data_IF_223835019941
#
_entry.id   IF_223835019941
#
_cell.length_a   1.000
_cell.length_b   1.000
_cell.length_c   1.000
_cell.angle_alpha   90.00
_cell.angle_beta   90.00
_cell.angle_gamma   90.00
#
_symmetry.space_group_name_H-M   'P 1'
#
loop_
_entity.id
_entity.type
_entity.pdbx_description
1 polymer ?
#
# COMPACT_ATOMS: atom_id res chain seq x y z
N UNK A 1 -17.59 7.56 -16.39
CA UNK A 1 -16.25 8.78 -15.98
C UNK A 1 -16.10 9.16 -14.65
N UNK A 2 -17.21 9.63 -13.58
CA UNK A 2 -17.42 9.85 -12.72
C UNK A 2 -17.23 8.57 -11.06
N UNK A 3 -17.76 7.83 -11.46
CA UNK A 3 -17.61 7.03 -10.54
C UNK A 3 -16.03 6.51 -10.38
N UNK A 4 -15.83 5.67 -11.12
CA UNK A 4 -14.12 5.34 -11.52
C UNK A 4 -12.89 6.66 -11.35
N UNK A 5 -13.41 7.37 -11.12
CA UNK A 5 -12.02 8.85 -11.01
C UNK A 5 -12.38 8.87 -9.15
N UNK A 6 -13.63 8.73 -9.01
CA UNK A 6 -13.54 8.72 -7.48
C UNK A 6 -13.51 7.10 -6.88
N UNK A 7 -13.11 6.19 -7.37
CA UNK A 7 -12.65 5.44 -7.22
C UNK A 7 -11.47 4.68 -6.76
N UNK A 8 -10.37 5.44 -8.13
CA UNK A 8 -9.19 5.67 -8.03
C UNK A 8 -9.06 6.84 -7.35
N UNK A 9 -9.27 7.96 -6.60
CA UNK A 9 -9.23 8.65 -5.41
C UNK A 9 -9.43 8.04 -4.22
N UNK A 10 -10.09 7.56 -4.10
CA UNK A 10 -10.63 6.76 -2.32
C UNK A 10 -9.73 6.20 -2.16
N UNK A 11 -9.25 4.90 -3.05
CA UNK A 11 -8.17 3.43 -2.79
C UNK A 11 -6.38 4.42 -3.18
N UNK A 12 -5.64 3.48 -2.47
CA UNK A 12 -4.42 4.16 -2.57
C UNK A 12 -4.02 2.89 -3.67
N UNK A 13 -3.96 2.99 -4.83
CA UNK A 13 -3.79 2.32 -5.77
C UNK A 13 -2.33 2.40 -6.11
N UNK A 14 -1.41 1.96 -5.59
CA UNK A 14 0.22 1.82 -5.34
C UNK A 14 0.22 0.76 -6.15
N UNK A 15 -0.45 -0.25 -6.48
CA UNK A 15 -0.12 -1.57 -7.63
C UNK A 15 -0.64 -0.95 -8.85
N UNK A 16 -1.71 0.01 -9.05
CA UNK A 16 -1.80 0.21 -10.35
C UNK A 16 -1.17 1.27 -11.17
N UNK A 17 -0.12 1.84 -10.22
CA UNK A 17 0.61 3.24 -10.73
C UNK A 17 2.20 2.64 -10.94
N UNK A 18 2.63 1.25 -11.03
CA UNK A 18 3.64 0.68 -11.52
C UNK A 18 3.83 0.35 -12.81
N UNK A 19 4.40 0.98 -13.30
CA UNK A 19 4.53 0.43 -14.96
C UNK A 19 5.40 -0.96 -14.77
N UNK A 20 5.09 -2.05 -15.26
CA UNK A 20 5.89 -3.77 -15.31
C UNK A 20 7.60 -3.42 -15.99
N UNK A 21 8.18 -3.89 -15.18
CA UNK A 21 9.58 -4.28 -15.56
C UNK A 21 9.61 -4.43 -17.08
N UNK A 22 10.61 -3.88 -17.94
CA UNK A 22 11.16 -4.82 -19.23
C UNK A 22 11.34 -6.00 -18.99
N UNK A 23 10.80 -6.67 -20.14
CA UNK A 23 11.45 -8.46 -20.19
C UNK A 23 10.41 -9.01 -19.35
N UNK A 24 8.77 -8.34 -18.72
CA UNK A 24 8.13 -9.34 -18.16
C UNK A 24 6.90 -9.87 -19.24
N UNK A 25 7.28 -8.96 -20.24
CA UNK A 25 6.14 -9.32 -21.17
C UNK A 25 6.15 -10.45 -22.34
N UNK A 26 5.16 -11.23 -22.36
CA UNK A 26 5.41 -12.35 -23.44
C UNK A 26 4.73 -12.03 -24.61
N UNK A 27 4.59 -10.73 -25.20
CA UNK A 27 4.29 -10.38 -26.27
C UNK A 27 5.64 -10.20 -26.97
N UNK A 28 6.02 -10.33 -27.74
CA UNK A 28 7.24 -9.29 -28.87
C UNK A 28 6.76 -7.91 -28.53
N UNK A 29 8.04 -7.52 -28.66
CA UNK A 29 7.77 -5.92 -28.50
C UNK A 29 7.57 -5.26 -29.81
N UNK A 30 6.69 -3.71 -29.95
CA UNK A 30 5.73 -3.12 -30.85
C UNK A 30 6.14 -1.46 -30.55
N UNK A 31 6.65 -1.15 -31.11
CA UNK A 31 7.20 0.23 -30.72
C UNK A 31 5.54 1.28 -31.11
N UNK A 32 5.23 2.03 -30.25
CA UNK A 32 3.58 3.16 -30.68
C UNK A 32 2.90 2.65 -29.91
N UNK A 33 3.34 1.65 -29.02
CA UNK A 33 2.03 1.30 -27.76
C UNK A 33 2.17 1.82 -26.72
N UNK A 34 3.21 2.37 -26.40
CA UNK A 34 3.03 3.08 -25.35
C UNK A 34 3.65 2.06 -24.05
N UNK A 35 4.41 1.26 -24.20
CA UNK A 35 5.14 0.23 -23.41
C UNK A 35 6.26 0.67 -23.74
N UNK A 36 7.39 1.11 -23.12
CA UNK A 36 9.11 0.40 -23.16
C UNK A 36 8.85 -1.02 -23.40
N UNK A 37 9.08 -1.37 -24.05
CA UNK A 37 9.63 -3.37 -24.19
C UNK A 37 11.37 -3.28 -24.92
N UNK A 38 11.25 -4.65 -24.54
CA UNK A 38 12.94 -4.87 -24.54
C UNK A 38 13.70 -4.32 -25.87
N UNK A 39 14.17 -3.17 -26.21
CA UNK A 39 15.39 -3.23 -27.34
C UNK A 39 14.68 -1.94 -27.14
N UNK A 40 13.64 -1.03 -26.81
CA UNK A 40 12.76 0.48 -26.79
C UNK A 40 13.79 1.01 -25.98
N UNK A 41 13.95 2.48 -26.06
CA UNK A 41 14.63 3.61 -24.95
C UNK A 41 13.40 4.26 -24.91
N UNK A 42 11.81 4.45 -25.73
CA UNK A 42 11.24 5.39 -25.29
C UNK A 42 9.76 4.96 -25.83
N UNK A 43 8.94 5.28 -25.67
CA UNK A 43 7.54 4.96 -26.06
C UNK A 43 6.75 6.10 -26.06
N UNK A 44 6.18 6.61 -26.97
CA UNK A 44 5.40 8.01 -27.16
C UNK A 44 3.89 7.66 -27.94
N UNK A 45 3.17 6.39 -28.22
CA UNK A 45 2.45 6.05 -29.04
C UNK A 45 3.15 5.99 -30.39
N UNK A 46 1.50 6.00 -31.26
CA UNK A 46 1.78 5.86 -32.61
C UNK A 46 2.20 7.13 -33.40
N UNK A 47 3.55 7.20 -34.44
CA UNK A 47 3.40 8.81 -35.09
C UNK A 47 2.41 10.12 -35.23
N UNK A 48 1.57 9.25 -35.45
CA UNK A 48 0.52 10.58 -35.35
C UNK A 48 -0.16 11.13 -34.04
N UNK A 49 0.56 10.82 -33.48
CA UNK A 49 0.00 10.75 -31.69
C UNK A 49 0.75 11.62 -30.91
N UNK A 50 2.19 11.41 -31.06
CA UNK A 50 3.57 11.38 -30.48
C UNK A 50 3.47 13.00 -30.65
N UNK A 51 3.46 13.43 -28.88
CA UNK A 51 3.99 15.00 -29.46
C UNK A 51 5.28 14.72 -28.35
N UNK A 52 5.99 13.68 -27.80
CA UNK A 52 6.94 13.82 -27.10
C UNK A 52 8.52 14.68 -28.21
N UNK A 53 9.10 15.37 -27.18
CA UNK A 53 10.68 15.70 -28.12
C UNK A 53 11.47 15.20 -28.31
N UNK A 54 11.53 14.24 -26.91
CA UNK A 54 12.61 13.92 -26.83
C UNK A 54 12.61 12.01 -27.53
N UNK A 55 11.50 11.66 -27.86
CA UNK A 55 11.01 9.94 -28.57
C UNK A 55 10.92 10.41 -30.24
N UNK A 56 11.74 9.43 -30.78
CA UNK A 56 11.31 9.19 -32.33
C UNK A 56 10.35 8.07 -31.90
N UNK A 57 9.10 8.58 -32.56
CA UNK A 57 7.53 7.79 -32.73
C UNK A 57 8.34 6.41 -33.36
N UNK A 58 9.02 6.67 -34.75
CA UNK A 58 9.02 5.68 -35.80
C UNK A 58 10.42 4.91 -35.27
N UNK A 59 10.95 5.37 -34.56
CA UNK A 59 11.95 4.07 -33.77
C UNK A 59 12.20 3.59 -32.67
N UNK A 60 11.35 4.57 -31.76
CA UNK A 60 11.34 4.07 -30.32
C UNK A 60 12.67 4.03 -29.53
N UNK A 61 13.45 5.04 -29.94
CA UNK A 61 14.81 5.37 -29.72
C UNK A 61 14.82 6.81 -29.05
N UNK A 62 15.13 7.36 -28.17
CA UNK A 62 15.90 8.70 -27.83
C UNK A 62 16.29 9.55 -29.40
N UNK A 63 15.76 10.78 -29.25
CA UNK A 63 16.33 11.88 -30.55
C UNK A 63 18.08 12.17 -30.00
N UNK A 64 18.39 13.13 -31.05
CA UNK A 64 19.73 13.50 -30.45
C UNK A 64 19.51 14.00 -29.03
N UNK A 65 20.65 14.05 -28.47
CA UNK A 65 20.85 14.85 -27.08
C UNK A 65 19.98 14.21 -25.81
N UNK A 66 18.76 13.65 -25.95
CA UNK A 66 17.94 13.20 -25.33
C UNK A 66 18.28 11.84 -24.70
N UNK A 67 18.48 12.21 -22.72
CA UNK A 67 18.83 11.18 -22.15
C UNK A 67 17.89 10.36 -21.25
N UNK A 68 16.95 11.21 -21.82
CA UNK A 68 15.31 10.79 -21.27
C UNK A 68 14.21 11.08 -22.22
N UNK A 69 12.68 10.28 -22.07
CA UNK A 69 11.91 10.70 -22.58
C UNK A 69 10.35 10.82 -21.85
N UNK A 70 10.49 10.12 -20.88
CA UNK A 70 9.66 9.80 -19.98
C UNK A 70 9.75 10.25 -18.56
N UNK A 71 9.12 10.02 -17.61
CA UNK A 71 9.22 9.77 -16.36
C UNK A 71 9.17 11.47 -14.86
N UNK A 72 9.01 10.91 -13.79
CA UNK A 72 8.46 12.41 -13.37
C UNK A 72 9.71 13.57 -12.50
N UNK A 73 10.60 12.38 -13.38
CA UNK A 73 11.89 12.91 -12.91
C UNK A 73 13.12 13.35 -14.45
N UNK A 74 12.04 12.90 -15.64
CA UNK A 74 12.52 13.73 -16.63
C UNK A 74 12.06 14.96 -16.97
N UNK A 75 12.66 16.14 -17.20
CA UNK A 75 12.26 17.83 -17.32
C UNK A 75 13.26 18.05 -19.27
N UNK A 76 12.70 18.44 -19.78
CA UNK A 76 13.09 18.77 -21.56
C UNK A 76 14.60 17.97 -22.11
N UNK A 77 14.06 16.69 -21.97
CA UNK A 77 14.77 15.52 -22.37
C UNK A 77 16.03 15.02 -21.61
N UNK A 78 16.30 15.89 -20.40
CA UNK A 78 16.84 15.43 -19.52
C UNK A 78 16.49 15.05 -17.92
N UNK A 79 17.37 14.44 -17.10
CA UNK A 79 17.00 14.62 -15.86
C UNK A 79 17.09 15.76 -15.33
N UNK A 80 16.33 15.60 -13.99
CA UNK A 80 16.07 17.14 -13.26
C UNK A 80 17.13 16.61 -12.38
N UNK A 81 17.58 17.62 -11.62
CA UNK A 81 18.82 17.64 -10.76
C UNK A 81 18.20 16.93 -9.16
N UNK A 82 19.13 16.87 -9.05
CA UNK A 82 19.88 15.40 -7.83
C UNK A 82 18.43 16.56 -6.63
N UNK A 83 17.55 16.33 -5.77
CA UNK A 83 17.12 17.34 -4.66
C UNK A 83 15.84 17.77 -5.43
N UNK A 84 16.27 17.75 -7.04
CA UNK A 84 14.18 18.42 -8.09
C UNK A 84 13.14 17.35 -6.72
N UNK A 85 12.04 17.88 -6.20
CA UNK A 85 10.98 17.36 -5.83
C UNK A 85 10.05 17.08 -6.96
N UNK A 86 9.69 15.63 -7.38
CA UNK A 86 8.61 15.19 -8.22
C UNK A 86 7.64 14.36 -7.41
N UNK A 87 7.46 14.32 -6.32
CA UNK A 87 6.18 13.93 -5.53
C UNK A 87 6.49 14.24 -4.50
N UNK A 88 4.57 14.88 -3.48
CA UNK A 88 4.60 15.73 -2.30
C UNK A 88 4.28 14.62 -1.50
N UNK A 89 4.72 14.66 0.18
CA UNK A 89 3.94 13.57 0.70
C UNK A 89 2.40 13.90 1.05
N UNK A 90 1.83 12.49 0.98
CA UNK A 90 0.48 12.58 1.08
C UNK A 90 0.01 12.45 2.43
N UNK A 91 0.47 11.53 3.50
CA UNK A 91 0.47 11.32 4.53
C UNK A 91 1.72 11.32 5.50
N UNK A 92 1.22 11.34 7.09
CA UNK A 92 2.34 11.49 8.18
C UNK A 92 3.55 10.69 7.77
N UNK A 93 3.18 9.41 6.98
CA UNK A 93 4.04 8.10 7.09
C UNK A 93 4.92 8.40 5.54
N UNK A 94 4.29 9.26 4.74
CA UNK A 94 4.91 9.44 3.62
C UNK A 94 6.39 10.50 4.06
N UNK A 95 7.12 10.52 2.89
CA UNK A 95 8.41 11.82 2.45
C UNK A 95 7.70 12.04 0.98
N UNK A 96 8.23 13.72 1.19
CA UNK A 96 8.54 13.86 -0.02
C UNK A 96 9.61 13.52 -1.30
N UNK A 97 9.11 12.87 -2.09
CA UNK A 97 10.30 12.45 -3.29
C UNK A 97 10.97 13.20 -3.60
N UNK A 98 12.23 12.79 -4.09
CA UNK A 98 13.55 13.68 -5.04
C UNK A 98 13.85 12.81 -6.02
N UNK A 99 14.09 13.73 -6.41
CA UNK A 99 15.19 13.28 -8.38
C UNK A 99 16.23 12.77 -7.83
N UNK A 100 17.38 11.78 -8.24
CA UNK A 100 18.73 11.40 -7.74
C UNK A 100 19.43 12.21 -8.62
N UNK A 101 19.00 12.51 -9.45
CA UNK A 101 19.65 13.27 -11.09
C UNK A 101 20.28 12.45 -11.85
N UNK A 102 20.31 11.14 -11.92
CA UNK A 102 20.75 10.16 -12.56
C UNK A 102 19.86 9.27 -13.30
N UNK A 103 18.41 9.42 -12.66
CA UNK A 103 17.35 8.50 -13.18
C UNK A 103 16.44 9.31 -13.64
N UNK A 104 15.42 9.19 -14.92
CA UNK A 104 13.79 9.56 -14.79
C UNK A 104 12.72 8.68 -13.57
N UNK A 105 12.92 8.36 -13.02
CA UNK A 105 12.22 8.04 -12.07
C UNK A 105 12.11 8.23 -10.92
N UNK A 106 11.15 9.09 -10.01
CA UNK A 106 10.50 9.27 -9.27
C UNK A 106 10.70 7.59 -8.08
N UNK A 107 11.37 8.02 -7.43
CA UNK A 107 11.24 6.76 -6.27
C UNK A 107 10.28 7.13 -5.08
N UNK A 108 9.45 6.28 -4.19
CA UNK A 108 9.00 6.25 -3.36
C UNK A 108 9.21 5.89 -2.22
N UNK A 109 9.64 7.05 -1.51
CA UNK A 109 10.27 6.99 -0.22
C UNK A 109 9.49 7.78 1.05
N UNK A 110 9.66 6.56 2.10
CA UNK A 110 8.90 6.90 3.29
C UNK A 110 9.57 6.82 4.27
N UNK A 111 8.70 7.51 5.31
CA UNK A 111 9.30 7.58 6.63
C UNK A 111 9.73 6.23 7.36
N UNK A 112 11.13 5.89 8.34
CA UNK A 112 10.96 4.64 8.81
C UNK A 112 10.16 4.50 9.62
N UNK A 113 10.10 2.80 9.10
CA UNK A 113 9.19 1.61 9.49
C UNK A 113 9.22 1.85 11.50
N UNK A 114 8.22 1.78 11.62
CA UNK A 114 8.46 1.87 13.58
C UNK A 114 7.92 3.29 14.00
N UNK A 115 8.27 4.39 13.16
CA UNK A 115 7.71 5.82 13.32
C UNK A 115 6.92 6.01 13.78
N UNK A 116 6.56 6.82 14.84
CA UNK A 116 4.91 6.90 15.29
C UNK A 116 4.31 7.89 14.40
N UNK A 117 2.81 7.62 14.58
CA UNK A 117 1.86 8.33 14.00
C UNK A 117 0.28 8.72 14.30
N UNK A 118 -0.19 9.08 14.28
CA UNK A 118 -1.64 9.96 13.78
C UNK A 118 -1.64 10.06 16.08
N UNK A 119 -1.02 11.11 16.43
CA UNK A 119 -0.29 11.45 17.63
C UNK A 119 -0.27 9.97 18.51
N UNK A 120 0.80 9.22 17.85
CA UNK A 120 0.92 7.93 19.19
C UNK A 120 0.06 6.84 18.98
N UNK A 121 -1.22 7.05 18.48
CA UNK A 121 -1.90 5.83 17.72
C UNK A 121 -1.34 4.76 16.94
N UNK A 122 -0.57 4.90 16.09
CA UNK A 122 0.26 3.93 15.81
C UNK A 122 1.46 4.08 15.21
N UNK A 123 2.18 3.36 13.90
CA UNK A 123 3.40 3.45 13.99
C UNK A 123 3.62 3.11 12.86
N UNK A 124 4.57 3.69 11.72
CA UNK A 124 4.43 3.82 10.13
C UNK A 124 5.22 2.46 9.96
N UNK A 125 4.31 1.74 8.99
CA UNK A 125 5.13 0.34 8.32
C UNK A 125 4.67 0.75 6.72
N UNK A 126 5.32 0.51 6.02
CA UNK A 126 5.90 0.80 4.23
C UNK A 126 4.95 1.82 4.10
N UNK A 127 5.09 2.96 4.54
CA UNK A 127 4.68 4.17 4.56
C UNK A 127 3.10 4.50 4.99
N UNK A 128 2.27 3.80 5.46
CA UNK A 128 0.87 3.48 5.59
C UNK A 128 1.30 3.50 7.71
N UNK A 129 0.16 4.37 8.09
CA UNK A 129 -0.68 4.14 9.81
C UNK A 129 -1.25 3.58 9.40
N UNK A 130 -0.87 1.66 9.93
CA UNK A 130 -2.18 0.96 10.01
C UNK A 130 -2.36 1.12 11.33
N UNK A 131 -3.97 0.66 12.11
CA UNK A 131 -4.61 1.66 13.08
C UNK A 131 -5.71 0.40 13.37
N UNK A 132 -6.54 0.26 13.81
CA UNK A 132 -7.74 -0.51 13.71
C UNK A 132 -8.78 0.79 13.64
N UNK A 133 -8.60 1.75 14.13
CA UNK A 133 -10.05 2.81 13.58
C UNK A 133 -9.66 2.87 12.03
N UNK A 134 -8.57 2.92 11.68
CA UNK A 134 -8.51 3.64 10.07
C UNK A 134 -8.85 2.28 9.03
N UNK A 135 -8.27 0.76 9.45
CA UNK A 135 -9.07 -0.57 9.26
C UNK A 135 -10.65 -0.62 9.26
N UNK A 136 -11.26 -0.13 10.69
CA UNK A 136 -12.50 0.00 10.30
C UNK A 136 -13.70 0.83 9.77
N UNK A 137 -12.49 2.08 9.29
CA UNK A 137 -13.45 3.15 8.31
C UNK A 137 -13.32 2.16 7.09
N UNK A 138 -12.15 1.71 6.60
CA UNK A 138 -11.62 0.96 5.47
C UNK A 138 -12.66 0.21 4.84
N UNK A 139 -13.10 -0.25 6.35
CA UNK A 139 -14.22 -2.00 5.74
C UNK A 139 -15.92 -1.32 5.93
N UNK A 140 -16.27 -0.35 6.75
CA UNK A 140 -17.32 -0.29 7.10
C UNK A 140 -17.68 1.31 6.77
N UNK A 141 -16.49 1.93 6.49
CA UNK A 141 -17.21 3.41 6.16
C UNK A 141 -17.03 4.59 7.16
N UNK A 142 -16.57 6.10 7.34
CA UNK A 142 -16.48 7.10 7.92
C UNK A 142 -16.79 6.93 9.09
N UNK A 143 -18.07 6.71 8.91
CA UNK A 143 -18.65 6.12 10.50
C UNK A 143 -18.31 5.59 11.50
N UNK A 144 -17.55 4.66 10.76
CA UNK A 144 -17.16 3.05 12.01
C UNK A 144 -16.21 3.58 13.14
N UNK A 145 -16.35 2.90 13.93
CA UNK A 145 -15.38 3.08 15.33
C UNK A 145 -14.93 1.55 15.12
N UNK A 146 -13.63 1.59 16.36
CA UNK A 146 -13.36 0.68 16.83
C UNK A 146 -14.14 -0.05 17.64
N UNK A 147 -15.09 -1.56 17.61
CA UNK A 147 -15.13 -2.11 18.31
C UNK A 147 -15.16 -2.04 20.09
N UNK A 148 -15.58 -2.16 21.17
CA UNK A 148 -15.56 -1.94 22.06
C UNK A 148 -14.39 -3.22 22.81
N UNK A 149 -13.94 -3.26 23.86
CA UNK A 149 -12.89 -4.28 24.46
C UNK A 149 -13.82 -5.48 24.72
N UNK A 150 -15.35 -5.52 25.36
CA UNK A 150 -15.67 -7.27 25.19
C UNK A 150 -16.22 -7.86 23.76
N UNK A 151 -15.68 -6.92 22.54
CA UNK A 151 -16.13 -7.69 21.57
C UNK A 151 -14.84 -8.39 20.93
N UNK A 152 -13.86 -7.80 21.66
CA UNK A 152 -12.46 -8.89 21.41
C UNK A 152 -12.26 -9.57 22.26
N UNK A 153 -13.22 -10.20 23.35
CA UNK A 153 -13.04 -11.41 23.74
C UNK A 153 -13.51 -12.54 23.35
N UNK A 154 -13.90 -12.30 22.37
CA UNK A 154 -14.66 -13.25 20.83
C UNK A 154 -13.22 -14.25 20.51
N UNK A 155 -12.19 -13.25 20.43
CA UNK A 155 -10.87 -13.61 19.44
C UNK A 155 -10.44 -14.87 20.73
N UNK A 156 -11.28 -15.35 22.13
CA UNK A 156 -10.58 -16.56 22.52
C UNK A 156 -11.42 -17.61 22.31
N UNK A 157 -12.61 -17.80 21.53
CA UNK A 157 -13.04 -18.65 20.99
C UNK A 157 -12.59 -20.07 19.95
N UNK A 158 -11.59 -19.18 19.14
CA UNK A 158 -11.11 -20.03 18.14
C UNK A 158 -11.47 -20.48 17.26
N UNK A 159 -12.64 -19.28 16.68
CA UNK A 159 -13.77 -19.56 15.46
C UNK A 159 -13.44 -18.65 14.40
N UNK A 160 -14.53 -19.37 13.54
CA UNK A 160 -14.52 -18.39 12.09
C UNK A 160 -14.48 -16.32 12.76
N UNK A 161 -15.38 -16.29 13.52
CA UNK A 161 -15.59 -15.27 13.75
C UNK A 161 -14.82 -14.59 15.08
N UNK A 162 -13.68 -15.06 15.72
CA UNK A 162 -12.66 -14.81 17.00
C UNK A 162 -11.74 -15.80 16.81
N UNK A 163 -10.91 -15.46 16.35
CA UNK A 163 -9.48 -16.16 16.76
C UNK A 163 -8.22 -15.18 16.11
N UNK A 164 -7.34 -16.16 16.27
CA UNK A 164 -5.63 -15.08 16.02
C UNK A 164 -4.98 -15.68 14.59
N UNK A 165 -5.05 -16.68 14.74
CA UNK A 165 -4.35 -17.64 13.84
C UNK A 165 -5.24 -18.68 12.88
N UNK A 166 -4.86 -19.28 11.88
CA UNK A 166 -5.53 -20.34 10.85
C UNK A 166 -4.42 -21.20 10.67
N UNK A 167 -4.85 -22.31 11.01
CA UNK A 167 -3.84 -23.58 10.60
C UNK A 167 -4.62 -24.41 9.45
N UNK A 168 -4.53 -24.72 8.04
CA UNK A 168 -5.86 -25.24 7.26
C UNK A 168 -7.01 -25.17 7.64
N UNK A 169 -7.73 -25.83 8.09
CA UNK A 169 -9.44 -25.58 7.95
C UNK A 169 -9.50 -25.18 9.83
N UNK A 170 -8.64 -25.04 10.92
CA UNK A 170 -8.71 -25.04 12.38
C UNK A 170 -8.51 -23.43 12.57
N UNK A 171 -9.35 -23.11 13.27
CA UNK A 171 -9.05 -21.43 13.81
C UNK A 171 -8.83 -22.03 14.85
N UNK A 172 -7.44 -20.77 15.62
CA UNK A 172 -6.87 -20.90 16.86
C UNK A 172 -7.40 -19.61 17.85
N UNK A 173 -7.60 -20.03 18.64
CA UNK A 173 -7.67 -18.77 19.94
C UNK A 173 -6.69 -18.04 19.92
N UNK A 174 -6.75 -16.82 20.74
CA UNK A 174 -5.81 -15.93 20.82
C UNK A 174 -5.45 -16.41 22.33
N UNK A 175 -4.26 -16.07 22.85
CA UNK A 175 -3.81 -15.71 24.04
C UNK A 175 -4.21 -14.52 24.23
N UNK A 176 -4.37 -13.86 25.99
CA UNK A 176 -4.61 -13.28 26.21
C UNK A 176 -4.11 -11.82 26.17
N UNK A 177 -2.71 -11.90 25.29
CA UNK A 177 -1.96 -10.69 25.27
C UNK A 177 -1.85 -10.28 23.47
N UNK A 178 -2.58 -11.16 23.25
CA UNK A 178 -3.10 -11.19 21.60
C UNK A 178 -3.95 -11.11 21.13
N UNK A 179 -5.01 -10.45 21.84
CA UNK A 179 -6.40 -10.48 21.45
C UNK A 179 -7.04 -9.42 20.76
N UNK A 180 -6.23 -8.33 21.07
CA UNK A 180 -6.26 -7.20 19.78
C UNK A 180 -5.51 -7.57 18.69
N UNK A 181 -5.07 -8.44 17.99
CA UNK A 181 -4.51 -8.79 17.06
C UNK A 181 -5.76 -10.10 16.10
N UNK A 182 -6.31 -10.52 16.41
CA UNK A 182 -7.33 -11.79 16.13
C UNK A 182 -8.20 -10.87 15.42
N UNK A 183 -9.46 -11.03 15.18
CA UNK A 183 -10.45 -11.16 14.24
C UNK A 183 -10.59 -9.44 14.93
N UNK A 184 -10.72 -8.41 13.79
CA UNK A 184 -11.10 -7.19 14.08
C UNK A 184 -12.61 -6.93 14.29
N UNK A 185 -12.84 -6.13 15.40
CA UNK A 185 -14.43 -6.15 15.78
C UNK A 185 -14.57 -4.31 15.42
N UNK A 186 -15.68 -3.43 14.91
CA UNK A 186 -16.12 -2.34 14.30
C UNK A 186 -17.56 -2.49 15.34
N UNK A 187 -17.52 -0.94 15.28
CA UNK A 187 -19.28 -0.78 15.63
C UNK A 187 -19.44 0.61 14.50
N UNK A 188 -20.93 1.24 14.32
CA UNK A 188 -21.01 1.92 13.40
C UNK A 188 -21.04 1.98 12.13
N UNK A 189 -20.82 2.89 11.19
CA UNK A 189 -21.03 2.87 9.86
C UNK A 189 -21.63 2.42 8.96
N UNK A 190 -22.03 1.52 7.83
CA UNK A 190 -22.63 0.88 6.60
C UNK A 190 -22.78 -0.71 7.35
N UNK A 191 -24.14 -0.96 7.28
CA UNK A 191 -24.36 -2.21 7.49
C UNK A 191 -23.72 -3.38 6.73
N UNK A 192 -23.47 -3.03 5.51
CA UNK A 192 -22.62 -3.97 4.64
C UNK A 192 -21.27 -3.38 4.66
N UNK A 193 -20.00 -4.37 4.62
CA UNK A 193 -18.39 -4.16 4.91
C UNK A 193 -18.35 -3.52 2.96
N UNK A 194 -17.61 -2.62 2.98
CA UNK A 194 -17.00 -2.31 1.45
C UNK A 194 -16.02 -3.33 0.77
N UNK A 195 -16.05 -4.45 0.97
CA UNK A 195 -15.46 -5.36 0.23
C UNK A 195 -16.36 -6.06 -0.40
N UNK A 196 -15.93 -7.40 -1.24
CA UNK A 196 -16.64 -8.07 -2.14
C UNK A 196 -18.69 -8.45 -1.15
N UNK A 197 -19.22 -8.12 -2.25
CA UNK A 197 -20.95 -8.03 -1.27
C UNK A 197 -20.83 -9.48 -1.00
N UNK A 198 -20.47 -10.98 -1.62
CA UNK A 198 -20.60 -12.10 -1.34
C UNK A 198 -19.61 -12.39 0.53
N UNK A 199 -18.93 -11.59 0.67
CA UNK A 199 -18.00 -11.91 2.04
C UNK A 199 -19.17 -11.96 3.53
N UNK A 200 -18.89 -13.06 3.92
CA UNK A 200 -19.54 -13.37 5.27
C UNK A 200 -18.99 -12.61 6.39
N UNK A 201 -20.30 -12.32 7.35
CA UNK A 201 -20.31 -11.19 8.55
C UNK A 201 -20.54 -11.47 9.75
N UNK A 202 -20.10 -11.31 10.62
CA UNK A 202 -20.36 -11.49 12.48
C UNK A 202 -21.13 -10.07 12.44
N UNK A 203 -22.38 -10.12 13.32
CA UNK A 203 -22.83 -9.42 13.86
C UNK A 203 -23.74 -9.74 15.29
N UNK A 204 -22.70 -9.10 16.76
CA UNK A 204 -23.86 -9.55 17.64
C UNK A 204 -23.76 -8.12 18.49
N UNK A 205 -24.99 -7.94 18.96
CA UNK A 205 -24.96 -6.25 19.70
C UNK A 205 -24.44 -5.42 18.18
N UNK A 206 -23.52 -4.51 19.20
CA UNK A 206 -23.07 -3.19 18.54
C UNK A 206 -21.07 -3.92 17.96
N UNK A 207 -21.16 -5.30 18.24
CA UNK A 207 -19.70 -5.86 17.67
C UNK A 207 -20.15 -6.55 15.65
N UNK A 208 -19.10 -5.67 15.36
CA UNK A 208 -19.15 -6.24 13.89
C UNK A 208 -18.08 -6.83 13.14
N UNK A 209 -18.05 -8.05 12.55
CA UNK A 209 -16.35 -8.41 11.91
C UNK A 209 -16.60 -8.89 10.95
N UNK A 210 -15.82 -9.17 9.92
CA UNK A 210 -15.78 -9.63 8.45
C UNK A 210 -14.97 -11.08 8.79
N UNK A 211 -15.97 -12.09 8.04
CA UNK A 211 -14.90 -13.33 8.20
C UNK A 211 -14.51 -13.45 7.47
N UNK A 212 -13.59 -12.75 6.81
CA UNK A 212 -12.42 -12.72 5.88
C UNK A 212 -11.23 -12.60 6.40
N UNK A 213 -9.97 -13.04 5.77
CA UNK A 213 -8.72 -12.62 5.90
C UNK A 213 -8.63 -10.67 6.49
N UNK A 214 -9.32 -10.50 5.18
CA UNK A 214 -9.25 -8.82 5.71
C UNK A 214 -9.93 -8.20 7.03
N UNK A 215 -10.59 -8.57 7.15
CA UNK A 215 -11.53 -8.59 8.62
C UNK A 215 -10.27 -9.05 9.66
N UNK A 216 -8.94 -9.82 9.88
CA UNK A 216 -8.04 -9.45 10.85
C UNK A 216 -7.21 -8.52 10.56
N UNK A 217 -6.76 -8.09 11.64
CA UNK A 217 -6.34 -7.01 12.40
C UNK A 217 -4.98 -7.01 11.69
N UNK A 218 -4.43 -5.82 10.89
CA UNK A 218 -3.77 -5.47 10.08
C UNK A 218 -2.42 -6.02 10.66
N UNK A 219 -1.13 -6.53 10.29
CA UNK A 219 0.52 -6.24 10.71
C UNK A 219 0.88 -4.44 10.65
N UNK A 220 1.55 -4.67 11.55
CA UNK A 220 1.72 -3.77 12.22
C UNK A 220 0.74 -2.14 12.86
N UNK A 221 -0.60 -2.82 13.03
CA UNK A 221 -1.30 -2.00 13.87
C UNK A 221 -0.63 -1.88 15.38
N UNK A 222 -0.64 -1.39 16.12
CA UNK A 222 -0.48 -0.66 17.50
C UNK A 222 -1.15 -1.75 18.11
N UNK A 223 -0.62 -2.50 19.34
CA UNK A 223 -1.27 -3.33 20.47
C UNK A 223 -1.11 -3.14 21.36
N UNK A 224 -0.01 -2.10 21.46
CA UNK A 224 0.41 -1.95 23.10
C UNK A 224 1.67 -1.05 22.72
N UNK A 225 2.06 -0.15 24.20
CA UNK A 225 3.19 0.66 23.78
C UNK A 225 4.29 -0.11 23.07
N UNK A 226 5.00 0.42 22.28
CA UNK A 226 6.32 -0.92 21.72
C UNK A 226 6.26 -2.10 20.75
N UNK A 227 4.90 -2.10 20.61
CA UNK A 227 4.13 -3.51 20.13
C UNK A 227 3.14 -3.53 19.15
N UNK A 228 3.21 -4.06 17.99
CA UNK A 228 2.55 -4.06 17.05
C UNK A 228 2.07 -5.56 16.84
N UNK A 229 0.70 -5.77 15.71
CA UNK A 229 0.29 -7.23 15.74
C UNK A 229 1.27 -7.70 14.61
N UNK A 230 1.48 -8.72 14.64
CA UNK A 230 2.10 -9.15 13.45
C UNK A 230 1.66 -10.74 13.62
N UNK A 231 1.19 -11.24 12.13
CA UNK A 231 0.49 -12.73 11.86
C UNK A 231 -0.20 -12.95 13.29
N UNK A 232 -1.00 -12.46 13.80
CA UNK A 232 -2.32 -12.69 14.92
C UNK A 232 -1.32 -12.97 15.93
N UNK A 233 0.21 -12.10 16.36
CA UNK A 233 0.27 -12.13 17.92
C UNK A 233 1.05 -10.44 18.36
N UNK A 234 0.99 -10.12 19.14
CA UNK A 234 0.94 -8.33 20.01
C UNK A 234 2.89 -8.91 19.98
N UNK A 235 3.67 -8.29 19.66
CA UNK A 235 4.86 -8.56 19.39
C UNK A 235 6.01 -7.18 19.42
N UNK A 236 7.02 -7.40 19.95
CA UNK A 236 7.91 -5.90 19.87
C UNK A 236 7.96 -5.77 18.71
N UNK A 237 7.87 -4.01 18.39
CA UNK A 237 7.53 -3.47 17.12
C UNK A 237 9.15 -3.37 16.24
N UNK A 238 10.09 -3.21 17.26
CA UNK A 238 11.20 -3.54 16.73
C UNK A 238 11.74 -5.27 15.65
N UNK A 239 11.48 -6.21 17.11
CA UNK A 239 12.00 -7.28 15.84
C UNK A 239 11.01 -7.53 14.56
N UNK A 240 9.53 -7.18 14.10
CA UNK A 240 8.99 -7.11 13.27
C UNK A 240 9.51 -6.08 12.47
N UNK A 241 9.97 -5.12 12.57
CA UNK A 241 10.62 -3.86 11.58
C UNK A 241 12.19 -4.71 11.46
N UNK A 242 12.88 -4.97 12.33
CA UNK A 242 14.00 -5.80 11.62
C UNK A 242 13.87 -7.19 10.89
N UNK A 243 12.59 -7.84 11.32
CA UNK A 243 12.22 -9.13 10.29
C UNK A 243 11.83 -8.45 8.97
N UNK A 244 11.61 -7.28 8.57
CA UNK A 244 10.90 -7.12 7.81
C UNK A 244 11.89 -5.91 6.88
N UNK A 245 12.97 -5.11 7.48
CA UNK A 245 13.87 -4.63 6.78
C UNK A 245 14.58 -5.86 5.62
N UNK A 246 14.76 -5.27 4.55
CA UNK A 246 15.40 -5.77 3.60
C UNK A 246 16.80 -5.36 4.22
N UNK A 247 18.06 -6.05 3.62
CA UNK A 247 19.18 -6.15 4.34
C UNK A 247 19.52 -5.20 2.84
N UNK A 248 19.32 -4.23 2.29
CA UNK A 248 19.89 -3.62 1.86
C UNK A 248 19.81 -1.76 2.55
N UNK A 249 21.13 -1.94 2.76
CA UNK A 249 21.62 -0.22 2.99
C UNK A 249 21.21 0.76 2.61
N UNK A 250 20.31 2.04 3.36
CA UNK A 250 19.94 2.96 2.54
C UNK A 250 21.20 3.42 1.69
N UNK A 251 20.56 4.18 0.46
CA UNK A 251 21.76 4.16 -0.57
C UNK A 251 22.08 5.51 -0.31
N UNK A 252 21.45 6.35 0.90
CA UNK A 252 21.69 7.80 1.28
C UNK A 252 22.43 8.40 2.34
N UNK A 253 23.61 7.43 2.95
CA UNK A 253 24.80 8.07 3.32
C UNK A 253 26.12 7.94 2.74
#
# INVERSE_FOLDING_TARGET
MNQFKKYLLNLSFKCLMNKPKIGRFISPPFCGNNLIENGEQCDCGAEQECTNPCCDASTCKLKAEAVCADGECCEKCQFKKAGSMCQHSLHECDLPDTCDGKSNRCLDLFKKDGTSCMDGKGYCLRGKCPTLKNQCIDLWGSDALVGADHCFVLNFKGLIYGHCTRSGDKYLPCSPQDMNCGVLFCSGGNDSPNINADTARAKAGACKAVLHPSGMVQNGAKCEEEKVCYKGACTSKEAVYESLACNAECPGQ
#
